data_IF_355839176316
#
_entry.id   IF_355839176316
#
_cell.length_a   1.000
_cell.length_b   1.000
_cell.length_c   1.000
_cell.angle_alpha   90.00
_cell.angle_beta   90.00
_cell.angle_gamma   90.00
#
_symmetry.space_group_name_H-M   'P 1'
#
loop_
_entity.id
_entity.type
_entity.pdbx_description
1 polymer ?
#
# COMPACT_ATOMS: atom_id res chain seq x y z
N UNK A 1 21.55 -9.04 -27.34
CA UNK A 1 22.04 -7.89 -26.21
C UNK A 1 20.71 -6.86 -25.73
N UNK A 2 19.81 -7.19 -25.62
CA UNK A 2 18.26 -6.88 -25.22
C UNK A 2 17.73 -7.13 -23.50
N UNK A 3 18.61 -8.03 -22.66
CA UNK A 3 18.35 -8.60 -21.70
C UNK A 3 18.11 -7.66 -20.44
N UNK A 4 19.47 -6.94 -20.79
CA UNK A 4 19.91 -5.96 -19.37
C UNK A 4 18.81 -4.58 -19.40
N UNK A 5 18.48 -4.22 -19.85
CA UNK A 5 17.07 -3.03 -19.72
C UNK A 5 16.05 -3.83 -19.16
N UNK A 6 15.43 -4.89 -19.45
CA UNK A 6 14.06 -4.87 -19.12
C UNK A 6 14.32 -5.69 -17.48
N UNK A 7 15.05 -5.49 -16.80
CA UNK A 7 14.96 -5.70 -15.29
C UNK A 7 15.43 -4.62 -14.84
N UNK A 8 15.90 -3.43 -15.12
CA UNK A 8 16.80 -2.12 -14.35
C UNK A 8 15.67 -1.12 -14.50
N UNK A 9 14.75 -0.92 -15.83
CA UNK A 9 13.68 -0.46 -15.85
C UNK A 9 12.71 -0.96 -15.38
N UNK A 10 12.07 -2.02 -15.07
CA UNK A 10 11.02 -2.50 -14.57
C UNK A 10 10.91 -1.66 -13.16
N UNK A 11 12.18 -2.02 -12.43
CA UNK A 11 12.41 -1.33 -11.42
C UNK A 11 12.32 -0.14 -10.56
N UNK A 12 12.80 0.30 -11.64
CA UNK A 12 13.07 1.81 -11.97
C UNK A 12 12.43 3.16 -12.58
N UNK A 13 11.84 2.18 -13.39
CA UNK A 13 10.94 3.71 -13.98
C UNK A 13 9.90 4.62 -14.02
N UNK A 14 9.63 3.81 -12.95
CA UNK A 14 7.98 4.38 -12.24
C UNK A 14 8.36 4.90 -10.86
N UNK A 15 9.83 5.25 -10.61
CA UNK A 15 10.32 5.60 -9.23
C UNK A 15 10.59 4.43 -8.64
N UNK A 16 11.39 3.93 -7.32
CA UNK A 16 12.07 2.68 -6.38
C UNK A 16 10.66 2.30 -5.71
N UNK A 17 10.52 1.16 -5.63
CA UNK A 17 9.58 0.13 -5.12
C UNK A 17 9.45 0.77 -3.58
N UNK A 18 10.10 1.54 -2.92
CA UNK A 18 10.22 2.20 -1.42
C UNK A 18 9.19 3.17 -1.80
N UNK A 19 9.37 4.11 -2.93
CA UNK A 19 8.33 5.15 -3.13
C UNK A 19 6.87 4.65 -3.12
N UNK A 20 7.16 3.94 -4.24
CA UNK A 20 5.45 3.06 -4.41
C UNK A 20 4.81 2.40 -3.06
N UNK A 21 5.73 1.81 -2.12
CA UNK A 21 5.02 1.11 -0.73
C UNK A 21 4.56 2.31 0.10
N UNK A 22 4.95 3.47 -0.11
CA UNK A 22 4.62 4.81 0.77
C UNK A 22 3.64 5.46 -0.11
N UNK A 23 3.19 5.73 -1.20
CA UNK A 23 1.90 6.31 -1.88
C UNK A 23 1.04 5.18 -1.83
N UNK A 24 1.16 3.35 -1.90
CA UNK A 24 0.30 2.70 -1.39
C UNK A 24 0.18 3.15 -0.06
N UNK A 25 0.50 3.08 0.99
CA UNK A 25 0.40 3.33 1.81
C UNK A 25 -0.62 4.58 2.77
N UNK A 26 -0.03 5.55 2.05
CA UNK A 26 -0.93 6.89 2.17
C UNK A 26 -1.91 7.16 1.56
N UNK A 27 -2.58 6.28 0.36
CA UNK A 27 -3.71 6.38 -0.29
C UNK A 27 -4.13 4.90 0.07
N UNK A 28 -4.26 4.53 1.23
CA UNK A 28 -4.70 2.83 1.24
C UNK A 28 -5.88 3.08 2.40
N UNK A 29 -6.19 4.44 3.00
CA UNK A 29 -7.19 4.42 3.67
C UNK A 29 -6.99 3.56 5.31
N UNK A 30 -6.62 3.19 5.39
CA UNK A 30 -5.95 2.34 6.49
C UNK A 30 -7.06 2.22 7.74
N UNK A 31 -7.47 3.34 8.47
CA UNK A 31 -8.21 3.78 8.99
C UNK A 31 -9.87 3.37 9.20
N UNK A 32 -10.29 3.76 7.44
CA UNK A 32 -11.80 3.13 7.44
C UNK A 32 -11.57 1.90 7.64
N UNK A 33 -10.54 1.14 6.93
CA UNK A 33 -10.42 -0.36 6.75
C UNK A 33 -10.71 -1.07 8.07
N UNK A 34 -9.79 -0.21 9.32
CA UNK A 34 -10.33 -1.02 10.65
C UNK A 34 -11.66 -0.56 11.29
N UNK A 35 -11.82 0.23 10.89
CA UNK A 35 -13.57 0.31 11.64
C UNK A 35 -14.25 -0.41 10.27
N UNK A 36 -14.31 -0.93 9.39
CA UNK A 36 -14.62 -2.17 8.92
C UNK A 36 -14.96 -3.27 9.24
N UNK A 37 -13.46 -3.32 9.41
CA UNK A 37 -13.11 -4.55 9.88
C UNK A 37 -13.29 -4.69 11.54
N UNK A 38 -13.70 -3.94 12.60
CA UNK A 38 -14.25 -4.09 13.75
C UNK A 38 -15.57 -4.33 13.63
N UNK A 39 -16.51 -3.52 12.68
CA UNK A 39 -17.92 -4.08 12.57
C UNK A 39 -17.96 -5.16 11.90
N UNK A 40 -17.21 -6.06 11.36
CA UNK A 40 -17.33 -7.03 10.78
C UNK A 40 -17.47 -8.07 12.18
N UNK A 41 -16.21 -7.68 13.03
CA UNK A 41 -15.78 -8.64 13.96
C UNK A 41 -16.80 -8.36 15.31
N UNK A 42 -17.91 -7.11 14.99
CA UNK A 42 -18.68 -6.60 16.40
C UNK A 42 -18.04 -6.08 17.44
N UNK A 43 -16.63 -5.66 17.16
CA UNK A 43 -15.77 -4.93 18.16
C UNK A 43 -16.94 -3.58 18.05
N UNK A 44 -17.21 -3.06 19.75
CA UNK A 44 -18.08 -1.76 19.87
C UNK A 44 -16.73 -0.92 20.15
N UNK A 45 -16.63 0.46 18.71
CA UNK A 45 -15.71 1.60 19.09
C UNK A 45 -15.23 1.69 20.15
N UNK A 46 -14.49 1.82 20.86
CA UNK A 46 -14.15 2.40 21.94
C UNK A 46 -13.73 3.88 21.64
N UNK A 47 -14.69 4.68 22.57
CA UNK A 47 -14.94 6.20 22.16
C UNK A 47 -13.62 6.79 23.49
N UNK A 48 -12.59 6.95 23.33
CA UNK A 48 -11.91 7.49 24.14
C UNK A 48 -12.39 8.80 24.49
#
# INVERSE_FOLDING_TARGET
TAAVGYRTESMHGAGSPQAQRIMIARQGNLEQKKSLAKNIAGIKEEKK
#
